data_IF_170924432703
#
_entry.id   IF_170924432703
#
_cell.length_a   1.000
_cell.length_b   1.000
_cell.length_c   1.000
_cell.angle_alpha   90.00
_cell.angle_beta   90.00
_cell.angle_gamma   90.00
#
_symmetry.space_group_name_H-M   'P 1'
#
loop_
_entity.id
_entity.type
_entity.pdbx_description
1 polymer ?
#
# COMPACT_ATOMS: atom_id res chain seq x y z
N UNK A 1 -0.02 13.48 20.16
CA UNK A 1 -0.53 13.28 19.29
C UNK A 1 0.14 13.40 18.11
N UNK A 2 1.29 13.95 18.46
CA UNK A 2 2.01 14.13 17.06
C UNK A 2 2.97 12.87 16.49
N UNK A 3 3.72 11.64 17.47
CA UNK A 3 4.44 10.90 16.73
C UNK A 3 3.46 9.54 16.00
N UNK A 4 2.07 9.64 16.65
CA UNK A 4 1.49 8.53 15.49
C UNK A 4 0.83 8.89 14.26
N UNK A 5 0.97 10.70 13.96
CA UNK A 5 0.66 10.91 12.64
C UNK A 5 2.14 11.34 12.01
N UNK A 6 3.02 11.37 12.53
CA UNK A 6 4.40 11.70 11.57
C UNK A 6 4.87 10.28 11.54
N UNK A 7 4.41 9.00 12.12
CA UNK A 7 4.56 7.46 12.01
C UNK A 7 3.72 6.97 10.30
N UNK A 8 2.19 7.62 10.35
CA UNK A 8 1.33 7.27 9.45
C UNK A 8 1.51 8.06 7.49
N UNK A 9 1.94 9.41 7.99
CA UNK A 9 2.52 9.78 7.46
C UNK A 9 4.35 9.67 6.47
N UNK A 10 4.72 9.19 7.00
CA UNK A 10 6.00 8.68 6.77
C UNK A 10 5.72 7.36 5.87
N UNK A 11 5.48 6.96 6.24
CA UNK A 11 4.71 5.28 5.57
C UNK A 11 3.52 5.90 4.48
N UNK A 12 3.15 6.68 4.65
CA UNK A 12 2.02 7.00 3.11
C UNK A 12 3.22 7.32 1.92
N UNK A 13 4.01 8.79 2.76
CA UNK A 13 4.93 8.68 1.72
C UNK A 13 6.20 8.02 0.65
N UNK A 14 6.77 6.68 2.10
CA UNK A 14 7.44 5.49 1.00
C UNK A 14 6.42 4.50 0.36
N UNK A 15 4.84 4.84 0.99
CA UNK A 15 4.11 3.48 -0.22
C UNK A 15 3.75 4.46 -1.58
N UNK A 16 3.65 5.98 -1.46
CA UNK A 16 3.35 6.60 -3.02
C UNK A 16 4.99 6.70 -3.77
N UNK A 17 5.62 6.96 -3.11
CA UNK A 17 6.94 6.84 -3.82
C UNK A 17 7.18 5.60 -4.81
N UNK A 18 7.31 4.37 -3.58
CA UNK A 18 7.60 2.77 -4.23
C UNK A 18 6.15 2.13 -5.07
N UNK A 19 5.25 2.88 -5.39
CA UNK A 19 4.22 2.50 -6.09
C UNK A 19 4.14 3.37 -7.21
N UNK A 20 4.36 4.31 -7.15
CA UNK A 20 5.04 5.16 -8.66
C UNK A 20 6.44 4.72 -9.28
N UNK A 21 7.08 4.17 -8.45
CA UNK A 21 8.50 3.47 -9.16
C UNK A 21 7.79 2.21 -9.84
N UNK A 22 7.47 1.34 -8.93
CA UNK A 22 6.82 -0.11 -9.33
C UNK A 22 5.67 0.54 -10.58
N UNK A 23 5.06 0.85 -11.04
CA UNK A 23 4.23 1.41 -11.77
C UNK A 23 5.09 2.10 -13.04
N UNK A 24 5.99 2.70 -12.93
CA UNK A 24 6.96 3.00 -14.03
C UNK A 24 7.76 1.75 -14.18
N UNK A 25 8.19 0.88 -13.70
CA UNK A 25 8.73 -0.19 -13.89
C UNK A 25 8.32 -1.21 -14.85
N UNK A 26 6.87 -1.20 -14.21
CA UNK A 26 5.86 -1.86 -15.10
C UNK A 26 5.45 -1.41 -16.57
N UNK A 27 5.74 0.35 -16.90
CA UNK A 27 5.33 0.95 -17.67
C UNK A 27 3.89 1.34 -18.03
N UNK A 28 3.06 1.07 -16.52
CA UNK A 28 1.89 1.54 -16.35
C UNK A 28 1.33 2.94 -16.03
N UNK A 29 0.72 3.83 -17.10
CA UNK A 29 0.20 5.20 -16.53
C UNK A 29 -0.62 5.69 -15.26
N UNK A 30 -0.91 4.62 -14.92
CA UNK A 30 -1.98 4.28 -13.51
C UNK A 30 -1.23 3.25 -12.66
N UNK A 31 -1.51 4.04 -11.23
CA UNK A 31 -0.94 3.33 -10.12
C UNK A 31 -2.47 2.40 -9.38
N UNK A 32 -2.14 0.89 -10.03
CA UNK A 32 -3.32 0.20 -9.42
C UNK A 32 -3.10 -0.85 -7.58
N UNK A 33 -4.49 -0.90 -7.43
CA UNK A 33 -4.14 -1.15 -6.20
C UNK A 33 -3.31 -3.45 -6.09
N UNK A 34 -2.74 -3.18 -7.49
CA UNK A 34 -1.79 -4.31 -7.50
C UNK A 34 -0.26 -3.39 -6.57
N UNK A 35 0.15 -2.50 -7.28
CA UNK A 35 1.39 -1.85 -6.88
C UNK A 35 1.18 -1.30 -5.55
N UNK A 36 0.22 -1.10 -4.75
CA UNK A 36 -0.27 -0.42 -3.35
C UNK A 36 0.59 -2.23 -2.77
N UNK A 37 -0.37 -3.34 -3.25
CA UNK A 37 -0.09 -4.91 -2.75
C UNK A 37 1.56 -5.30 -2.84
N UNK A 38 2.09 -4.98 -3.72
CA UNK A 38 3.24 -5.37 -4.07
C UNK A 38 4.39 -4.60 -3.15
N UNK A 39 4.26 -3.29 -2.72
CA UNK A 39 4.62 -2.43 -1.92
C UNK A 39 4.52 -2.83 -0.35
N UNK A 40 3.68 -3.27 0.04
CA UNK A 40 3.04 -3.41 1.53
C UNK A 40 3.94 -5.58 1.66
N UNK A 41 4.02 -6.02 0.24
CA UNK A 41 5.01 -7.29 0.69
C UNK A 41 6.65 -7.03 0.91
N UNK A 42 7.28 -5.63 0.40
CA UNK A 42 8.12 -5.43 0.25
C UNK A 42 8.92 -4.28 1.58
N UNK A 43 7.91 -3.87 2.12
CA UNK A 43 8.02 -2.35 3.43
C UNK A 43 7.55 -3.28 4.57
N UNK A 44 6.46 -4.57 4.77
CA UNK A 44 6.50 -4.93 5.87
C UNK A 44 7.22 -6.39 6.46
N UNK A 45 7.59 -6.57 7.42
CA UNK A 45 8.32 -7.78 7.59
C UNK A 45 6.48 -8.74 7.38
N UNK A 46 6.56 -10.42 7.25
CA UNK A 46 5.98 -11.60 6.60
C UNK A 46 4.40 -11.54 7.89
N UNK A 47 4.61 -11.28 8.70
CA UNK A 47 3.64 -11.33 9.83
C UNK A 47 2.38 -10.27 9.42
N UNK A 48 3.04 -9.18 9.09
CA UNK A 48 2.40 -7.72 9.26
C UNK A 48 2.20 -7.67 7.54
N UNK A 49 2.71 -8.04 6.71
CA UNK A 49 2.20 -7.78 5.36
C UNK A 49 1.52 -8.76 5.28
N UNK A 50 0.99 -9.81 5.17
CA UNK A 50 -0.25 -10.49 5.54
C UNK A 50 -1.72 -10.06 6.06
N UNK A 51 -1.58 -9.53 7.15
CA UNK A 51 -2.70 -9.32 7.94
C UNK A 51 -2.70 -7.28 7.14
N UNK A 52 -2.22 -6.89 6.91
CA UNK A 52 -2.40 -5.76 5.72
C UNK A 52 -2.66 -5.72 4.53
N UNK A 53 -2.48 -6.68 3.76
CA UNK A 53 -2.75 -7.42 2.43
C UNK A 53 -4.10 -7.83 2.66
N UNK A 54 -5.22 -8.63 4.23
CA UNK A 54 -6.02 -8.85 4.05
C UNK A 54 -6.83 -7.99 4.17
N UNK A 55 -6.67 -7.17 5.20
CA UNK A 55 -7.42 -6.15 5.35
C UNK A 55 -7.31 -5.28 4.23
N UNK A 56 -6.64 -4.57 3.18
CA UNK A 56 -6.66 -3.99 2.27
C UNK A 56 -7.70 -4.57 1.25
N UNK A 57 -7.52 -5.95 1.51
CA UNK A 57 -8.48 -6.58 0.34
C UNK A 57 -9.95 -6.90 0.52
N UNK A 58 -10.07 -7.31 1.74
CA UNK A 58 -11.16 -6.83 2.26
C UNK A 58 -11.89 -5.48 2.41
N UNK A 59 -11.68 -4.47 2.54
CA UNK A 59 -12.15 -2.94 2.33
C UNK A 59 -12.17 -2.44 0.77
N UNK A 60 -11.63 -3.19 0.32
CA UNK A 60 -11.55 -2.77 -1.47
C UNK A 60 -12.65 -3.62 -1.86
N UNK A 61 -12.97 -4.54 -1.08
CA UNK A 61 -14.09 -5.89 -1.69
C UNK A 61 -15.41 -5.17 -1.46
N UNK A 62 -15.70 -4.47 0.11
CA UNK A 62 -16.50 -3.68 0.20
C UNK A 62 -17.15 -2.00 -0.61
N UNK A 63 -15.73 -1.57 -0.94
CA UNK A 63 -15.80 -0.79 -2.11
C UNK A 63 -16.24 -0.76 -3.09
N UNK A 64 -15.82 -2.06 -3.80
CA UNK A 64 -16.83 -2.58 -5.17
C UNK A 64 -18.12 -2.85 -4.89
N UNK A 65 -18.34 -3.28 -3.78
CA UNK A 65 -19.65 -3.58 -3.29
C UNK A 65 -21.16 -2.65 -3.08
N UNK A 66 -20.38 -1.21 -3.00
CA UNK A 66 -21.16 -0.41 -2.61
C UNK A 66 -21.51 0.18 -4.31
#
# INVERSE_FOLDING_TARGET
MGIMNSFINNIFEKLAGQAFRLARYNKKPTITSCEIKAFIRLVLPGGLAKHAVSEGTKEMMKFTSS
#
